data_IF_682047902662
#
_entry.id   IF_682047902662
#
_cell.length_a   1.000
_cell.length_b   1.000
_cell.length_c   1.000
_cell.angle_alpha   90.00
_cell.angle_beta   90.00
_cell.angle_gamma   90.00
#
_symmetry.space_group_name_H-M   'P 1'
#
loop_
_entity.id
_entity.type
_entity.pdbx_description
1 polymer ?
#
# COMPACT_ATOMS: atom_id res chain seq x y z
N UNK A 1 25.35 -21.85 23.69
CA UNK A 1 26.82 -22.16 22.43
C UNK A 1 27.11 -20.51 22.11
N UNK A 2 28.18 -20.53 21.80
CA UNK A 2 29.22 -19.39 21.45
C UNK A 2 28.72 -19.29 19.73
N UNK A 3 28.00 -18.11 19.35
CA UNK A 3 28.22 -17.79 17.66
C UNK A 3 29.15 -17.77 16.52
N UNK A 4 30.05 -18.88 16.99
CA UNK A 4 31.32 -19.26 16.50
C UNK A 4 31.15 -20.62 14.99
N UNK A 5 31.43 -19.95 13.95
CA UNK A 5 31.32 -20.52 12.60
C UNK A 5 30.09 -21.98 12.58
N UNK A 6 28.91 -21.46 11.85
CA UNK A 6 27.70 -22.76 11.26
C UNK A 6 28.19 -23.12 10.05
N UNK A 7 28.17 -24.27 9.90
CA UNK A 7 28.24 -24.65 8.63
C UNK A 7 27.29 -24.35 7.10
N UNK A 8 27.53 -24.05 5.97
CA UNK A 8 26.98 -24.08 4.83
C UNK A 8 25.91 -24.61 4.72
N UNK A 9 25.36 -26.17 5.44
CA UNK A 9 24.45 -27.06 5.60
C UNK A 9 23.68 -26.46 6.63
N UNK A 10 24.08 -26.53 8.00
CA UNK A 10 23.24 -26.06 8.81
C UNK A 10 22.50 -24.43 8.61
N UNK A 11 22.86 -23.66 8.11
CA UNK A 11 22.41 -22.79 7.32
C UNK A 11 21.42 -22.97 6.22
N UNK A 12 21.58 -23.72 5.48
CA UNK A 12 20.75 -23.91 4.42
C UNK A 12 19.88 -24.76 4.69
N UNK A 13 19.73 -25.45 6.13
CA UNK A 13 18.27 -26.47 6.85
C UNK A 13 17.77 -25.09 7.36
N UNK A 14 18.12 -24.71 8.23
CA UNK A 14 17.27 -23.09 8.41
C UNK A 14 16.61 -22.22 7.94
N UNK A 15 17.73 -22.01 6.74
CA UNK A 15 16.78 -21.11 5.51
C UNK A 15 15.30 -21.97 5.18
N UNK A 16 15.64 -23.23 4.52
CA UNK A 16 14.42 -24.18 4.34
C UNK A 16 13.32 -24.27 5.12
N UNK A 17 13.85 -24.17 6.49
CA UNK A 17 13.08 -24.32 7.76
C UNK A 17 11.88 -23.14 8.15
N UNK A 18 12.71 -22.16 7.74
CA UNK A 18 11.62 -20.65 7.45
C UNK A 18 11.38 -20.53 6.68
N UNK A 19 11.80 -20.71 5.13
CA UNK A 19 10.75 -20.71 4.11
C UNK A 19 9.51 -21.66 4.31
N UNK A 20 10.00 -23.08 4.78
CA UNK A 20 8.74 -24.17 5.35
C UNK A 20 7.70 -23.57 5.86
N UNK A 21 7.90 -23.10 6.94
CA UNK A 21 6.93 -22.59 7.89
C UNK A 21 5.94 -21.24 7.19
N UNK A 22 6.95 -20.16 6.38
CA UNK A 22 5.79 -19.06 5.96
C UNK A 22 5.63 -19.41 5.35
N UNK A 23 5.98 -20.47 4.25
CA UNK A 23 4.79 -20.81 3.00
C UNK A 23 4.25 -22.08 3.11
N UNK A 24 3.69 -22.39 4.61
CA UNK A 24 3.24 -23.24 4.49
C UNK A 24 3.38 -24.65 3.62
N UNK A 25 4.61 -25.20 3.20
CA UNK A 25 4.96 -26.20 2.05
C UNK A 25 6.24 -26.82 2.59
N UNK A 26 6.81 -28.36 2.09
CA UNK A 26 8.02 -28.44 2.34
C UNK A 26 8.85 -28.10 0.85
N UNK A 27 9.90 -27.21 1.51
CA UNK A 27 10.95 -26.46 1.04
C UNK A 27 12.15 -27.61 0.67
N UNK A 28 12.57 -27.78 -0.53
CA UNK A 28 13.74 -28.37 -0.90
C UNK A 28 14.71 -26.82 -0.89
N UNK A 29 16.05 -27.58 -0.70
CA UNK A 29 17.04 -26.60 -0.86
C UNK A 29 17.78 -25.53 -1.95
N UNK A 30 16.93 -26.65 -3.58
CA UNK A 30 17.15 -26.33 -5.01
C UNK A 30 15.87 -25.72 -4.92
N UNK A 31 14.55 -25.53 -4.03
CA UNK A 31 13.00 -24.80 -4.63
C UNK A 31 13.76 -23.08 -4.54
N UNK A 32 12.74 -22.59 -5.31
CA UNK A 32 13.02 -21.06 -6.25
C UNK A 32 12.00 -20.43 -5.55
N UNK A 33 12.27 -19.37 -4.20
CA UNK A 33 11.24 -18.79 -3.83
C UNK A 33 9.98 -18.19 -4.23
N UNK A 34 10.03 -17.63 -4.88
CA UNK A 34 9.02 -16.93 -5.84
C UNK A 34 8.48 -18.15 -6.94
N UNK A 35 8.97 -18.95 -7.50
CA UNK A 35 8.24 -20.52 -8.18
C UNK A 35 7.39 -20.80 -6.80
N UNK A 36 8.15 -21.21 -5.77
CA UNK A 36 7.22 -21.70 -4.70
C UNK A 36 5.99 -21.11 -4.13
N UNK A 37 5.27 -19.97 -5.04
CA UNK A 37 4.23 -19.08 -4.07
C UNK A 37 5.30 -17.81 -3.15
N UNK A 38 6.46 -17.73 -3.01
CA UNK A 38 6.87 -16.54 -2.46
C UNK A 38 6.91 -15.30 -2.89
N UNK A 39 6.66 -13.80 -2.17
CA UNK A 39 6.32 -12.80 -2.48
C UNK A 39 7.33 -11.68 -2.42
N UNK A 40 7.55 -10.31 -2.38
CA UNK A 40 8.62 -9.51 -1.79
C UNK A 40 7.90 -9.17 -0.66
N UNK A 41 7.18 -9.23 0.26
CA UNK A 41 6.55 -9.16 1.32
C UNK A 41 7.19 -10.42 1.79
N UNK A 42 7.17 -11.64 1.87
CA UNK A 42 7.36 -12.76 2.55
C UNK A 42 9.16 -13.06 2.69
N UNK A 43 9.25 -12.01 1.70
CA UNK A 43 11.42 -12.12 1.50
C UNK A 43 11.41 -11.02 3.00
N UNK A 44 10.64 -9.88 3.29
CA UNK A 44 10.79 -9.35 4.34
C UNK A 44 10.88 -10.41 5.46
N UNK A 45 10.05 -11.09 5.92
CA UNK A 45 9.26 -11.82 6.75
C UNK A 45 10.76 -13.00 7.19
N UNK A 46 10.96 -13.86 5.64
CA UNK A 46 12.14 -14.31 5.72
C UNK A 46 13.30 -13.92 6.41
N UNK A 47 13.72 -12.45 5.84
CA UNK A 47 15.00 -12.18 6.33
C UNK A 47 14.71 -11.61 8.52
N UNK A 48 13.76 -10.98 8.07
CA UNK A 48 14.08 -10.90 9.73
C UNK A 48 13.46 -12.57 11.17
N UNK A 49 13.26 -13.64 10.39
CA UNK A 49 13.26 -14.78 11.19
C UNK A 49 14.82 -15.16 11.03
N UNK A 50 15.32 -14.98 9.90
CA UNK A 50 16.59 -15.90 9.51
C UNK A 50 17.89 -14.70 10.95
N UNK A 51 17.19 -13.35 10.98
CA UNK A 51 17.90 -12.35 11.97
C UNK A 51 17.94 -12.66 13.37
N UNK A 52 16.65 -13.53 13.45
CA UNK A 52 16.63 -14.20 14.93
C UNK A 52 18.03 -15.59 14.96
N UNK A 53 17.49 -16.19 14.07
CA UNK A 53 18.88 -17.21 13.83
C UNK A 53 20.23 -16.62 13.72
N UNK A 54 20.63 -15.01 14.12
CA UNK A 54 22.07 -14.63 13.48
C UNK A 54 22.78 -15.16 11.99
N UNK A 55 21.32 -14.44 11.57
CA UNK A 55 21.93 -14.73 9.98
C UNK A 55 21.50 -13.46 9.44
N UNK A 56 22.03 -12.28 8.62
CA UNK A 56 21.94 -11.07 8.58
C UNK A 56 22.07 -11.20 6.89
N UNK A 57 20.66 -11.10 6.34
CA UNK A 57 20.55 -10.91 5.10
C UNK A 57 20.00 -9.66 4.61
N UNK A 58 20.35 -8.76 3.55
CA UNK A 58 19.55 -8.13 2.75
C UNK A 58 18.28 -8.65 1.71
N UNK A 59 17.56 -7.80 2.04
CA UNK A 59 16.53 -8.55 0.20
C UNK A 59 16.99 -8.41 -0.80
N UNK A 60 18.20 -7.58 -0.81
CA UNK A 60 18.60 -8.26 -2.60
C UNK A 60 18.63 -9.61 -2.55
N UNK A 61 20.13 -10.27 -1.09
CA UNK A 61 20.48 -11.55 -1.32
C UNK A 61 19.12 -12.48 -1.60
N UNK A 62 18.32 -12.70 -1.35
CA UNK A 62 17.16 -13.50 -1.97
C UNK A 62 16.60 -12.96 -2.83
N UNK A 63 16.17 -11.98 -3.59
CA UNK A 63 16.74 -11.70 -4.87
C UNK A 63 17.39 -12.69 -6.11
N UNK A 64 18.49 -12.39 -5.38
CA UNK A 64 19.96 -12.61 -6.31
C UNK A 64 20.28 -14.49 -6.24
N UNK A 65 19.95 -14.85 -5.11
CA UNK A 65 19.97 -15.88 -4.65
C UNK A 65 18.50 -16.72 -4.20
N UNK A 66 17.96 -16.67 -5.15
CA UNK A 66 16.41 -17.13 -4.59
C UNK A 66 16.13 -18.47 -4.25
N UNK A 67 17.15 -19.54 -3.85
CA UNK A 67 17.08 -20.99 -3.00
C UNK A 67 17.83 -21.20 -2.23
N UNK A 68 17.45 -21.72 -0.98
CA UNK A 68 18.33 -21.82 0.39
C UNK A 68 19.81 -22.35 0.02
N UNK A 69 20.20 -23.08 -0.70
CA UNK A 69 21.25 -24.07 -1.13
C UNK A 69 22.00 -22.36 -2.02
N UNK A 70 21.53 -21.71 -2.36
CA UNK A 70 22.35 -20.33 -2.68
C UNK A 70 22.65 -19.57 -1.64
N UNK A 71 21.67 -19.37 -0.82
CA UNK A 71 21.88 -17.85 -0.04
C UNK A 71 22.97 -18.69 1.19
N UNK A 72 22.76 -19.78 1.84
CA UNK A 72 23.72 -20.82 2.71
C UNK A 72 25.24 -20.23 1.79
N UNK A 73 25.05 -20.47 0.60
CA UNK A 73 26.62 -20.31 0.45
C UNK A 73 26.89 -19.22 0.53
N UNK A 74 25.96 -18.02 0.05
CA UNK A 74 26.19 -16.74 0.19
C UNK A 74 26.61 -15.91 1.61
N UNK A 75 26.09 -16.66 2.61
CA UNK A 75 26.40 -16.50 4.13
C UNK A 75 27.99 -17.07 4.27
N UNK A 76 28.02 -18.36 3.89
CA UNK A 76 29.47 -18.71 4.46
C UNK A 76 30.94 -18.47 3.07
N UNK A 77 30.91 -17.54 2.28
CA UNK A 77 32.10 -16.58 1.81
C UNK A 77 32.11 -15.73 2.38
N UNK A 78 31.19 -15.46 3.63
CA UNK A 78 31.84 -13.90 4.18
C UNK A 78 31.62 -12.76 3.94
N UNK A 79 30.28 -12.70 3.38
CA UNK A 79 29.59 -11.39 2.76
C UNK A 79 30.65 -10.71 1.48
N UNK A 80 30.86 -11.76 0.66
CA UNK A 80 32.15 -11.39 -0.25
C UNK A 80 31.89 -9.86 -0.51
N UNK A 81 32.45 -8.45 -0.70
CA UNK A 81 32.55 -7.66 -1.45
C UNK A 81 31.71 -7.40 -2.67
N UNK A 82 30.55 -6.76 -2.67
CA UNK A 82 29.67 -7.30 -3.56
C UNK A 82 29.80 -6.45 -5.37
N UNK A 83 30.10 -6.97 -6.08
CA UNK A 83 30.00 -6.95 -7.02
C UNK A 83 29.48 -5.57 -7.69
N UNK A 84 30.39 -4.52 -8.00
CA UNK A 84 30.30 -3.02 -8.21
C UNK A 84 28.95 -2.63 -9.42
N UNK A 85 28.28 -3.59 -9.15
CA UNK A 85 26.69 -2.73 -9.63
C UNK A 85 25.79 -3.56 -8.35
N UNK A 86 25.44 -3.47 -7.26
CA UNK A 86 24.54 -3.67 -6.24
C UNK A 86 23.59 -2.62 -7.26
N UNK A 87 21.75 -3.64 -7.38
CA UNK A 87 21.06 -3.16 -7.93
C UNK A 87 20.67 -2.19 -6.14
N UNK A 88 20.89 -0.22 -7.05
CA UNK A 88 21.25 0.70 -6.62
C UNK A 88 20.08 1.86 -7.14
N UNK A 89 18.91 2.63 -6.14
CA UNK A 89 18.33 3.43 -6.19
C UNK A 89 19.47 4.36 -6.92
N UNK A 90 19.16 5.74 -8.09
CA UNK A 90 20.09 6.65 -7.85
C UNK A 90 19.97 7.92 -6.63
N UNK A 91 21.21 7.92 -6.60
CA UNK A 91 21.18 9.01 -5.09
C UNK A 91 19.94 10.19 -5.43
N UNK A 92 19.98 10.87 -6.45
CA UNK A 92 18.86 11.85 -6.31
C UNK A 92 17.61 11.53 -5.93
N UNK A 93 17.26 9.57 -5.71
CA UNK A 93 15.90 9.26 -5.72
C UNK A 93 15.50 9.54 -4.07
N UNK A 94 16.88 10.05 -3.41
CA UNK A 94 16.46 9.63 -2.24
C UNK A 94 16.19 10.89 -1.27
N UNK A 95 15.15 11.21 -1.09
CA UNK A 95 14.81 12.50 -0.32
C UNK A 95 14.72 12.20 1.13
N UNK A 96 15.53 13.20 2.13
CA UNK A 96 15.05 12.55 3.20
C UNK A 96 14.19 13.07 3.98
N UNK A 97 13.31 12.19 5.01
CA UNK A 97 11.76 12.72 5.76
C UNK A 97 12.23 14.86 6.06
N UNK A 98 13.51 14.64 6.26
CA UNK A 98 14.04 16.11 7.15
C UNK A 98 13.65 17.18 5.99
N UNK A 99 14.21 17.03 5.02
CA UNK A 99 14.38 17.86 3.70
C UNK A 99 12.90 18.30 3.44
N UNK A 100 11.72 16.94 3.45
CA UNK A 100 10.31 17.04 3.05
C UNK A 100 9.76 18.13 4.33
N UNK A 101 10.08 17.77 5.56
CA UNK A 101 9.86 18.60 6.91
C UNK A 101 10.10 19.60 7.12
N UNK A 102 11.57 20.38 6.14
CA UNK A 102 12.09 21.65 6.54
C UNK A 102 11.18 22.67 5.78
N UNK A 103 10.94 22.26 4.23
CA UNK A 103 10.50 22.99 3.11
C UNK A 103 8.83 23.04 2.85
N UNK A 104 8.43 22.48 3.61
CA UNK A 104 6.92 22.09 3.04
C UNK A 104 5.92 23.20 4.28
N UNK A 105 4.65 23.61 3.97
CA UNK A 105 4.02 23.81 4.46
C UNK A 105 2.89 22.82 5.31
N UNK A 106 2.85 23.13 6.82
CA UNK A 106 1.76 21.90 7.63
C UNK A 106 0.81 21.89 6.70
N UNK A 107 -0.01 20.60 6.70
CA UNK A 107 -1.60 19.99 6.45
C UNK A 107 -2.15 21.02 7.24
N UNK A 108 -2.49 21.34 8.39
CA UNK A 108 -3.08 22.18 9.13
C UNK A 108 -3.16 23.48 8.90
N UNK A 109 -2.14 24.28 7.87
CA UNK A 109 -1.92 25.39 7.65
C UNK A 109 -3.11 25.96 6.97
N UNK A 110 -3.95 27.15 7.30
CA UNK A 110 -5.04 27.86 7.06
C UNK A 110 -5.14 27.94 5.94
N UNK A 111 -4.40 28.36 5.29
CA UNK A 111 -4.32 28.52 3.21
C UNK A 111 -3.62 26.91 3.05
N UNK A 112 -3.70 25.71 3.60
CA UNK A 112 -3.37 24.41 3.15
C UNK A 112 -4.68 24.03 1.57
N UNK A 113 -4.11 23.93 0.68
CA UNK A 113 -4.19 23.40 -0.33
C UNK A 113 -5.65 22.35 -0.12
N UNK A 114 -7.12 22.20 -0.60
CA UNK A 114 -8.07 21.55 -0.49
C UNK A 114 -7.26 20.18 -0.64
N UNK A 115 -7.68 18.90 -0.82
CA UNK A 115 -7.51 17.44 -0.91
C UNK A 115 -8.70 17.36 -1.65
N UNK A 116 -9.98 17.64 -0.95
CA UNK A 116 -11.21 17.13 -2.22
C UNK A 116 -11.34 18.01 -3.22
N UNK A 117 -11.58 17.37 -4.27
CA UNK A 117 -12.04 17.62 -5.66
C UNK A 117 -12.76 16.75 -6.44
N UNK A 118 -14.01 17.52 -6.99
CA UNK A 118 -14.97 17.51 -7.93
C UNK A 118 -14.70 16.78 -8.85
N UNK A 119 -14.79 15.31 -8.99
CA UNK A 119 -14.67 14.00 -10.43
C UNK A 119 -15.89 14.24 -11.18
N UNK A 120 -17.22 14.65 -11.01
CA UNK A 120 -18.64 14.53 -11.43
C UNK A 120 -19.21 15.83 -10.82
N UNK A 121 -19.46 16.68 -11.24
CA UNK A 121 -20.72 18.22 -10.58
C UNK A 121 -21.77 17.79 -10.42
N UNK A 122 -22.44 16.96 -11.12
CA UNK A 122 -24.15 16.75 -11.85
C UNK A 122 -23.83 15.48 -11.94
N UNK A 123 -25.33 15.77 -10.99
CA UNK A 123 -26.06 14.23 -11.09
C UNK A 123 -27.10 14.24 -9.83
N UNK A 124 -27.88 12.82 -9.72
CA UNK A 124 -28.77 12.85 -8.61
C UNK A 124 -28.85 12.20 -7.37
N UNK A 125 -29.04 12.21 -6.51
CA UNK A 125 -28.65 11.91 -5.15
C UNK A 125 -27.66 12.18 -4.51
N UNK A 126 -27.38 11.78 -3.37
CA UNK A 126 -26.17 12.71 -2.47
C UNK A 126 -24.96 12.28 -3.30
N UNK A 127 -23.82 12.80 -3.18
CA UNK A 127 -22.21 12.38 -3.72
C UNK A 127 -21.38 10.95 -3.11
N UNK A 128 -21.05 10.44 -4.29
CA UNK A 128 -19.72 9.65 -4.05
C UNK A 128 -18.93 10.42 -3.85
N UNK A 129 -17.93 9.90 -2.23
CA UNK A 129 -16.51 9.99 -2.15
C UNK A 129 -15.67 9.22 -2.24
N UNK A 130 -14.55 9.14 -3.01
CA UNK A 130 -13.83 7.84 -3.02
C UNK A 130 -12.20 8.48 -2.36
N UNK A 131 -11.76 7.67 -1.77
CA UNK A 131 -10.56 8.08 -1.04
C UNK A 131 -9.47 7.40 -2.03
N UNK A 132 -8.30 7.86 -2.27
CA UNK A 132 -7.00 8.00 -2.96
C UNK A 132 -6.15 6.40 -2.27
N UNK A 133 -5.50 6.08 -3.06
CA UNK A 133 -3.96 5.64 -2.62
C UNK A 133 -2.84 5.59 -2.22
N UNK A 134 -2.89 7.12 -2.83
CA UNK A 134 -1.58 8.00 -2.96
C UNK A 134 -0.91 8.58 -3.66
N UNK A 135 -2.37 8.90 -4.76
CA UNK A 135 -2.42 9.99 -6.11
C UNK A 135 -3.01 10.96 -5.78
N UNK A 136 -3.40 11.42 -7.22
CA UNK A 136 -4.27 12.69 -7.09
C UNK A 136 -5.94 11.97 -7.80
N UNK A 137 -6.32 12.92 -7.43
CA UNK A 137 -8.43 12.32 -7.61
C UNK A 137 -8.47 12.08 -9.54
N UNK A 138 -7.34 12.68 -9.87
CA UNK A 138 -7.65 11.92 -11.70
C UNK A 138 -6.96 11.08 -11.98
N UNK A 139 -6.34 10.19 -11.46
CA UNK A 139 -6.37 8.66 -11.41
C UNK A 139 -7.60 8.16 -10.94
N UNK A 140 -7.61 8.31 -9.32
CA UNK A 140 -8.50 7.74 -8.66
C UNK A 140 -9.91 7.91 -9.90
N UNK A 141 -10.18 8.68 -10.68
CA UNK A 141 -11.42 8.99 -11.37
C UNK A 141 -11.11 8.24 -12.79
N UNK A 142 -10.06 8.05 -13.00
CA UNK A 142 -9.57 6.77 -14.19
C UNK A 142 -9.66 5.52 -13.65
N UNK A 143 -10.05 5.42 -12.62
CA UNK A 143 -9.70 4.14 -12.02
C UNK A 143 -11.07 3.50 -11.51
N UNK A 144 -12.25 4.30 -11.42
CA UNK A 144 -13.24 4.30 -10.32
C UNK A 144 -14.43 5.29 -11.17
N UNK A 145 -14.63 5.42 -12.87
CA UNK A 145 -15.36 6.28 -13.13
C UNK A 145 -16.66 6.12 -13.47
N UNK A 146 -16.35 4.23 -13.39
CA UNK A 146 -17.97 3.62 -13.28
C UNK A 146 -18.80 3.25 -12.26
N UNK A 147 -18.36 4.12 -11.59
CA UNK A 147 -19.08 3.59 -9.84
C UNK A 147 -20.35 4.70 -9.62
N UNK A 148 -20.18 5.55 -10.31
CA UNK A 148 -20.50 7.08 -9.40
C UNK A 148 -22.01 6.90 -9.75
N UNK A 149 -22.86 5.74 -10.31
CA UNK A 149 -23.97 5.53 -10.72
C UNK A 149 -25.19 6.93 -11.19
N UNK A 150 -24.60 7.93 -11.89
CA UNK A 150 -25.30 8.99 -12.11
C UNK A 150 -25.84 10.27 -11.20
N UNK A 151 -24.63 9.80 -10.02
CA UNK A 151 -24.57 11.12 -8.48
C UNK A 151 -23.77 12.09 -9.20
N UNK A 152 -23.10 12.98 -8.21
CA UNK A 152 -22.37 13.86 -7.73
C UNK A 152 -20.88 12.88 -7.77
N UNK A 153 -19.77 12.65 -8.02
CA UNK A 153 -18.53 12.21 -7.23
C UNK A 153 -17.48 12.97 -7.04
N UNK A 154 -16.58 12.72 -5.97
CA UNK A 154 -15.96 13.59 -5.33
C UNK A 154 -14.35 12.58 -5.00
N UNK A 155 -13.08 13.04 -5.24
CA UNK A 155 -11.78 12.08 -5.33
C UNK A 155 -11.18 12.86 -4.36
N UNK A 156 -10.81 12.47 -3.22
CA UNK A 156 -9.40 12.83 -2.04
C UNK A 156 -8.42 12.81 -2.76
N UNK A 157 -7.30 13.84 -2.49
CA UNK A 157 -5.80 13.41 -3.34
C UNK A 157 -5.17 13.40 -2.28
N UNK A 158 -3.85 12.50 -1.93
CA UNK A 158 -3.39 12.55 -0.64
C UNK A 158 -2.47 13.91 -0.37
N UNK A 159 -2.50 13.86 0.85
CA UNK A 159 -1.19 15.15 1.62
C UNK A 159 -0.03 14.96 0.70
N UNK A 160 0.14 16.28 0.56
CA UNK A 160 1.89 16.27 0.16
C UNK A 160 1.86 15.22 -1.18
N UNK A 161 0.85 15.13 -2.61
CA UNK A 161 0.94 14.60 -3.61
C UNK A 161 1.80 15.89 -4.82
N UNK A 162 1.48 16.83 -4.31
CA UNK A 162 2.20 18.11 -4.97
C UNK A 162 3.04 18.32 -4.71
N UNK A 163 4.17 18.43 -3.48
CA UNK A 163 5.10 19.11 -2.66
C UNK A 163 4.77 19.97 -2.33
N UNK A 164 3.27 20.39 -2.41
CA UNK A 164 3.35 21.60 -1.80
C UNK A 164 2.37 21.97 -0.16
N UNK A 165 1.99 21.00 0.76
CA UNK A 165 2.20 20.64 1.96
C UNK A 165 3.00 19.28 1.96
N UNK A 166 3.18 18.92 3.40
CA UNK A 166 3.94 18.21 4.51
C UNK A 166 2.52 17.11 3.93
N UNK A 167 2.91 15.53 3.81
CA UNK A 167 2.27 14.57 3.78
C UNK A 167 1.82 14.03 5.47
N UNK A 168 0.57 13.25 5.23
CA UNK A 168 0.71 12.81 7.02
C UNK A 168 0.94 11.47 6.81
N UNK A 169 1.44 11.08 8.23
CA UNK A 169 2.14 10.10 8.32
C UNK A 169 1.32 9.27 9.47
N UNK A 170 -0.19 8.98 9.48
CA UNK A 170 -0.73 8.64 10.42
C UNK A 170 -2.30 8.35 9.63
N UNK A 171 -2.79 7.45 9.29
CA UNK A 171 -4.56 7.12 9.06
C UNK A 171 -5.59 7.69 9.67
N UNK A 172 -5.32 8.31 10.90
CA UNK A 172 -6.17 8.99 11.52
C UNK A 172 -5.82 10.98 11.22
N UNK A 173 -4.58 11.22 10.78
CA UNK A 173 -4.72 12.73 10.91
C UNK A 173 -5.30 12.64 9.44
N UNK A 174 -5.15 11.47 8.47
CA UNK A 174 -5.78 11.67 7.03
C UNK A 174 -6.79 12.17 7.32
N UNK A 175 -7.82 10.93 7.73
CA UNK A 175 -9.42 10.74 8.43
C UNK A 175 -9.55 12.28 8.93
N UNK A 176 -9.15 13.23 9.52
CA UNK A 176 -9.18 14.37 10.03
C UNK A 176 -9.42 15.34 9.33
N UNK A 177 -8.17 15.26 8.04
CA UNK A 177 -8.01 15.99 7.32
C UNK A 177 -9.33 16.53 6.51
N UNK A 178 -9.44 14.32 5.84
CA UNK A 178 -10.80 14.95 5.04
C UNK A 178 -12.15 15.25 5.48
N UNK A 179 -12.05 14.68 6.67
CA UNK A 179 -13.26 14.55 7.90
C UNK A 179 -13.82 16.17 7.31
N UNK A 180 -12.68 17.45 7.82
CA UNK A 180 -13.18 18.41 7.25
C UNK A 180 -14.02 19.08 6.03
N UNK A 181 -13.12 19.00 5.08
CA UNK A 181 -13.46 19.06 3.91
C UNK A 181 -14.81 18.51 3.42
N UNK A 182 -15.12 17.16 3.89
CA UNK A 182 -16.14 16.46 3.77
C UNK A 182 -17.41 16.79 3.93
N UNK A 183 -17.16 17.27 5.55
CA UNK A 183 -18.75 17.90 5.92
C UNK A 183 -18.77 19.44 5.78
N UNK A 184 -18.11 20.00 5.31
CA UNK A 184 -17.62 21.08 4.47
C UNK A 184 -18.95 21.48 2.99
N UNK A 185 -18.32 19.59 2.07
CA UNK A 185 -19.44 19.63 1.12
C UNK A 185 -20.49 19.27 1.49
N UNK A 186 -20.33 18.12 2.34
CA UNK A 186 -22.10 17.33 2.66
C UNK A 186 -21.96 17.85 4.61
N UNK A 187 -22.39 18.48 4.86
CA UNK A 187 -22.76 18.55 6.37
C UNK A 187 -23.67 17.31 6.84
N UNK A 188 -24.69 16.83 6.28
CA UNK A 188 -25.58 15.74 6.68
C UNK A 188 -25.57 14.52 6.00
N UNK A 189 -25.28 13.49 6.55
CA UNK A 189 -25.35 11.96 5.95
C UNK A 189 -27.41 11.92 5.23
N UNK A 190 -27.36 10.92 4.36
CA UNK A 190 -26.32 9.66 4.07
C UNK A 190 -25.39 10.08 3.53
N UNK A 191 -23.96 9.50 3.78
CA UNK A 191 -22.76 9.49 3.45
C UNK A 191 -22.38 8.05 2.77
N UNK A 192 -21.97 8.48 1.15
CA UNK A 192 -21.30 7.15 0.55
C UNK A 192 -19.79 7.15 0.50
N UNK A 193 -19.05 6.03 1.02
CA UNK A 193 -17.27 6.56 0.99
C UNK A 193 -17.45 5.09 0.29
N UNK A 194 -16.11 5.58 -0.86
CA UNK A 194 -15.45 4.29 -1.23
C UNK A 194 -13.98 3.94 -1.44
N UNK A 195 -13.11 3.19 -1.29
CA UNK A 195 -11.84 3.47 -1.21
C UNK A 195 -11.20 2.30 -1.80
N UNK A 196 -9.93 2.34 -2.17
CA UNK A 196 -9.05 1.10 -2.75
C UNK A 196 -7.71 1.01 -2.00
N UNK A 197 -7.30 -0.19 -1.85
CA UNK A 197 -6.00 -0.42 -1.08
C UNK A 197 -5.79 0.68 0.42
N UNK A 198 -4.70 1.68 0.24
CA UNK A 198 -4.54 2.09 1.60
C UNK A 198 -6.41 3.20 1.72
N UNK A 199 -6.59 3.61 0.66
CA UNK A 199 -7.63 4.50 0.48
C UNK A 199 -9.01 3.86 1.00
N UNK A 200 -8.83 2.51 0.67
CA UNK A 200 -9.90 1.73 1.63
C UNK A 200 -10.14 2.02 3.27
N UNK A 201 -8.41 1.69 4.06
CA UNK A 201 -8.58 2.06 5.39
C UNK A 201 -8.91 3.32 5.77
N UNK A 202 -8.40 4.20 5.16
CA UNK A 202 -8.66 5.72 5.49
C UNK A 202 -10.38 5.80 5.35
N UNK A 203 -11.03 5.35 3.82
CA UNK A 203 -12.68 5.47 4.04
C UNK A 203 -13.35 4.93 5.01
N UNK A 204 -12.82 3.63 5.67
CA UNK A 204 -13.39 3.00 6.48
C UNK A 204 -13.28 3.68 8.48
N UNK A 205 -12.10 4.14 8.21
CA UNK A 205 -11.83 5.33 9.59
C UNK A 205 -13.04 6.77 9.44
N UNK A 206 -12.98 7.31 7.93
CA UNK A 206 -13.57 7.96 8.33
C UNK A 206 -15.62 7.72 8.42
N UNK A 207 -15.42 6.63 7.38
CA UNK A 207 -17.31 5.84 8.22
C UNK A 207 -17.18 6.12 9.88
N UNK A 208 -16.32 5.36 10.57
CA UNK A 208 -16.41 5.38 11.57
C UNK A 208 -16.29 6.54 12.57
N UNK A 209 -15.74 7.81 11.92
CA UNK A 209 -15.89 8.78 12.65
C UNK A 209 -17.30 9.41 12.21
N UNK A 210 -17.54 9.41 11.29
CA UNK A 210 -18.87 9.62 10.76
C UNK A 210 -19.99 9.28 12.01
N UNK A 211 -19.92 8.05 11.88
CA UNK A 211 -20.60 7.35 12.70
C UNK A 211 -20.49 7.93 14.47
N UNK A 212 -19.62 7.98 14.66
CA UNK A 212 -19.54 8.58 16.28
C UNK A 212 -19.96 9.79 16.55
N UNK A 213 -19.92 10.64 15.08
CA UNK A 213 -20.79 12.09 15.08
C UNK A 213 -22.51 11.77 14.92
N UNK A 214 -23.24 10.91 14.76
CA UNK A 214 -24.02 10.36 14.83
C UNK A 214 -24.57 10.39 13.04
N UNK A 215 -23.98 10.52 12.49
CA UNK A 215 -24.28 10.73 10.82
C UNK A 215 -24.34 9.06 10.42
N UNK A 216 -25.15 8.62 9.44
CA UNK A 216 -25.39 7.83 8.46
C UNK A 216 -24.01 7.48 7.69
N UNK A 217 -24.08 6.34 7.52
CA UNK A 217 -23.22 5.92 6.54
C UNK A 217 -23.57 4.60 5.75
N UNK A 218 -24.21 5.08 4.71
CA UNK A 218 -25.08 4.37 3.91
C UNK A 218 -24.51 3.32 3.16
N UNK A 219 -23.47 3.66 2.27
CA UNK A 219 -22.68 2.55 2.10
C UNK A 219 -20.80 2.98 2.26
N UNK A 220 -20.47 2.04 2.23
CA UNK A 220 -18.88 1.80 2.42
C UNK A 220 -18.11 0.83 1.50
N UNK A 221 -17.44 1.08 0.95
CA UNK A 221 -17.15 0.17 -0.34
C UNK A 221 -15.71 0.32 0.55
N UNK A 222 -14.91 -1.08 0.09
CA UNK A 222 -13.76 -1.45 0.74
C UNK A 222 -12.88 -2.12 -0.32
N UNK A 223 -12.65 -1.63 -1.41
CA UNK A 223 -11.72 -2.50 -2.29
C UNK A 223 -10.58 -2.86 -2.10
N UNK A 224 -10.21 -4.25 -2.59
CA UNK A 224 -8.33 -4.69 -2.20
C UNK A 224 -8.28 -3.67 -0.70
N UNK A 225 -8.72 -3.93 0.33
CA UNK A 225 -8.00 -3.26 1.61
C UNK A 225 -6.83 -3.61 1.82
N UNK A 226 -5.68 -2.84 2.43
CA UNK A 226 -4.81 -3.68 2.37
C UNK A 226 -4.78 -4.14 3.59
N UNK A 227 -4.07 -5.52 3.92
CA UNK A 227 -3.80 -6.01 5.14
C UNK A 227 -2.99 -5.45 6.29
N UNK A 228 -3.76 -5.40 7.44
CA UNK A 228 -2.58 -4.46 8.71
C UNK A 228 -1.69 -5.14 9.46
N UNK A 229 -1.68 -6.73 9.29
CA UNK A 229 -0.73 -7.44 9.96
C UNK A 229 0.59 -7.51 9.00
N UNK A 230 0.57 -7.24 7.75
CA UNK A 230 1.33 -6.83 6.96
C UNK A 230 2.37 -6.18 7.02
N UNK A 231 2.79 -5.41 7.94
CA UNK A 231 3.07 -4.01 8.51
C UNK A 231 2.83 -4.21 10.10
N UNK A 232 3.14 -5.18 10.98
CA UNK A 232 3.30 -5.60 12.45
C UNK A 232 4.95 -4.97 12.49
N UNK A 233 4.68 -3.88 13.56
CA UNK A 233 6.01 -3.30 14.20
C UNK A 233 7.86 -3.94 14.26
N UNK A 234 8.74 -3.18 12.97
CA UNK A 234 9.87 -3.50 12.82
C UNK A 234 10.43 -2.31 13.95
N UNK A 235 9.87 -1.17 14.27
CA UNK A 235 10.24 0.00 15.08
C UNK A 235 11.06 0.91 14.05
N UNK A 236 10.63 0.43 12.16
CA UNK A 236 10.70 1.51 11.71
C UNK A 236 10.14 2.95 11.22
N UNK A 237 10.98 3.76 11.28
CA UNK A 237 10.65 5.23 11.12
C UNK A 237 10.47 5.34 9.68
N UNK A 238 9.91 6.54 8.81
CA UNK A 238 10.02 7.26 7.65
C UNK A 238 11.16 6.70 6.84
N UNK A 239 12.20 7.35 7.15
CA UNK A 239 13.74 6.92 6.55
C UNK A 239 13.83 5.44 6.30
N UNK A 240 13.46 4.34 7.08
CA UNK A 240 13.21 3.29 6.97
C UNK A 240 12.83 2.58 5.84
N UNK A 241 11.57 2.96 5.84
CA UNK A 241 10.50 2.73 4.78
C UNK A 241 10.68 2.83 3.66
N UNK A 242 11.53 4.68 3.24
CA UNK A 242 11.87 4.93 2.32
C UNK A 242 13.39 4.25 1.60
N UNK A 243 14.38 3.81 2.66
CA UNK A 243 15.10 3.25 1.90
C UNK A 243 14.91 1.60 1.87
N UNK A 244 14.00 0.98 2.43
CA UNK A 244 13.43 -0.22 2.12
C UNK A 244 13.02 -0.02 0.46
N UNK A 245 11.52 0.70 0.48
CA UNK A 245 11.00 1.09 -0.83
C UNK A 245 11.78 1.38 -1.91
N UNK A 246 13.24 2.55 -1.97
CA UNK A 246 14.17 2.57 -2.92
C UNK A 246 14.83 1.19 -3.12
N UNK A 247 14.77 0.35 -2.51
CA UNK A 247 15.55 -1.18 -2.87
C UNK A 247 14.95 -1.64 -3.05
N UNK A 248 13.66 -1.95 -3.00
CA UNK A 248 12.27 -2.73 -3.84
C UNK A 248 12.64 -1.87 -5.53
N UNK A 249 12.31 -0.66 -5.13
CA UNK A 249 12.74 -0.09 -6.74
C UNK A 249 13.64 -0.23 -7.54
N UNK A 250 14.81 -0.71 -6.81
CA UNK A 250 16.08 -0.63 -7.56
C UNK A 250 15.82 -2.15 -8.05
N UNK A 251 15.46 -2.94 -7.75
CA UNK A 251 15.51 -4.54 -7.53
C UNK A 251 14.58 -4.71 -8.98
N UNK A 252 13.06 -3.97 -8.74
CA UNK A 252 12.14 -4.34 -9.76
C UNK A 252 12.52 -3.62 -10.93
N UNK A 253 13.18 -2.54 -11.20
CA UNK A 253 13.91 -1.48 -12.58
C UNK A 253 14.82 -1.78 -12.51
N UNK A 254 15.54 -2.77 -12.20
CA UNK A 254 17.05 -3.24 -12.21
C UNK A 254 18.12 -1.96 -12.47
N UNK A 255 17.78 -1.17 -11.34
CA UNK A 255 18.81 0.26 -11.60
C UNK A 255 19.92 -0.01 -10.65
N UNK A 256 20.90 0.23 -11.27
CA UNK A 256 22.55 0.03 -11.38
C UNK A 256 22.86 1.47 -10.62
N UNK A 257 22.07 2.26 -10.30
CA UNK A 257 22.59 3.84 -9.47
C UNK A 257 23.42 4.96 -10.22
N UNK A 258 23.49 4.94 -11.04
CA UNK A 258 23.69 5.53 -12.58
C UNK A 258 23.10 6.41 -13.18
N UNK A 259 21.56 5.64 -13.45
CA UNK A 259 20.82 6.82 -13.87
C UNK A 259 20.21 7.83 -13.58
N UNK A 260 19.96 8.69 -14.41
CA UNK A 260 19.16 10.08 -13.87
C UNK A 260 17.93 9.63 -13.95
N UNK A 261 17.25 10.31 -13.07
CA UNK A 261 15.86 10.66 -12.75
C UNK A 261 14.78 10.36 -14.13
N UNK A 262 15.34 11.24 -15.59
CA UNK A 262 14.82 10.78 -16.35
C UNK A 262 14.58 9.21 -16.58
N UNK A 263 15.69 8.71 -16.66
CA UNK A 263 15.96 7.02 -17.14
C UNK A 263 14.86 6.42 -16.09
N UNK A 264 14.82 6.30 -15.16
CA UNK A 264 14.46 5.96 -13.70
C UNK A 264 12.56 6.07 -14.28
N UNK A 265 12.63 7.25 -14.56
CA UNK A 265 10.96 7.84 -14.89
C UNK A 265 10.13 7.19 -16.25
N UNK A 266 11.17 7.14 -17.04
CA UNK A 266 10.73 6.50 -18.30
C UNK A 266 10.32 5.18 -18.53
N UNK A 267 11.18 4.51 -17.79
CA UNK A 267 11.08 3.06 -17.29
C UNK A 267 9.90 2.96 -16.38
N UNK A 268 9.32 3.60 -15.18
CA UNK A 268 8.53 3.14 -14.46
C UNK A 268 7.23 3.46 -15.55
N UNK A 269 7.55 4.43 -16.37
CA UNK A 269 5.97 5.39 -17.06
C UNK A 269 5.48 4.65 -18.34
N UNK A 270 6.90 3.82 -18.39
CA UNK A 270 6.69 2.59 -19.56
C UNK A 270 6.04 1.31 -18.94
N UNK A 271 5.77 1.49 -17.76
CA UNK A 271 5.03 0.40 -17.32
C UNK A 271 3.59 0.91 -16.55
N UNK A 272 3.18 1.90 -16.63
CA UNK A 272 2.15 2.53 -16.60
C UNK A 272 1.85 3.09 -15.22
N UNK A 273 3.24 3.33 -14.43
CA UNK A 273 2.95 3.79 -12.52
C UNK A 273 3.00 5.41 -12.81
N UNK A 274 2.72 6.25 -13.95
CA UNK A 274 2.84 7.69 -13.89
C UNK A 274 2.04 8.00 -15.47
N UNK A 275 1.55 9.17 -15.30
CA UNK A 275 1.30 9.62 -16.38
C UNK A 275 1.68 10.81 -17.34
N UNK A 276 1.43 11.54 -18.29
CA UNK A 276 1.36 12.70 -18.63
C UNK A 276 2.24 14.04 -17.29
N UNK A 277 0.89 14.05 -16.43
CA UNK A 277 1.14 14.99 -15.17
C UNK A 277 1.76 15.11 -14.61
N UNK A 278 2.88 13.99 -14.38
CA UNK A 278 4.31 14.00 -13.21
C UNK A 278 5.39 13.84 -14.85
N UNK A 279 6.62 14.53 -13.67
CA UNK A 279 7.68 14.75 -14.72
C UNK A 279 8.88 13.70 -13.53
N UNK A 280 10.15 13.97 -13.90
CA UNK A 280 11.09 12.61 -13.74
C UNK A 280 12.11 13.70 -12.05
N UNK A 281 11.13 14.77 -11.95
CA UNK A 281 11.56 15.38 -10.79
C UNK A 281 10.68 15.22 -9.69
N UNK A 282 10.12 14.78 -9.83
CA UNK A 282 8.35 14.11 -9.27
C UNK A 282 9.19 12.91 -8.31
N UNK A 283 9.65 12.06 -8.96
CA UNK A 283 10.10 10.85 -8.40
C UNK A 283 10.46 10.69 -7.22
N UNK A 284 11.14 11.76 -6.49
CA UNK A 284 11.83 11.74 -5.02
C UNK A 284 10.71 11.60 -3.97
N UNK A 285 9.94 12.86 -4.14
CA UNK A 285 8.73 13.59 -3.21
C UNK A 285 7.52 11.90 -3.65
N UNK A 286 7.43 11.64 -4.40
CA UNK A 286 6.71 10.37 -4.26
C UNK A 286 7.10 8.87 -3.88
N UNK A 287 8.04 8.70 -3.50
CA UNK A 287 8.72 7.42 -2.75
C UNK A 287 8.64 8.23 -1.41
N UNK A 288 8.94 9.11 -1.11
CA UNK A 288 8.48 9.48 0.82
C UNK A 288 7.29 9.45 0.53
N UNK A 289 6.19 9.88 -0.10
CA UNK A 289 4.95 10.33 -0.33
C UNK A 289 4.56 8.89 0.30
N UNK A 290 4.91 7.76 -0.72
CA UNK A 290 4.25 6.21 -0.51
C UNK A 290 5.08 5.81 1.23
N UNK A 291 5.92 5.82 1.24
CA UNK A 291 6.47 5.91 2.49
C UNK A 291 5.60 6.56 3.78
N UNK A 292 5.31 7.52 3.53
CA UNK A 292 4.44 8.18 4.56
C UNK A 292 3.31 7.18 4.51
N UNK A 293 2.58 6.71 3.56
CA UNK A 293 1.21 6.28 3.86
C UNK A 293 1.50 4.82 4.10
N UNK A 294 2.79 3.84 3.97
CA UNK A 294 2.76 2.73 4.22
C UNK A 294 3.09 2.77 5.66
N UNK A 295 3.73 4.40 6.55
CA UNK A 295 4.17 4.23 7.81
C UNK A 295 2.82 4.85 8.54
N UNK A 296 1.66 5.13 8.30
CA UNK A 296 0.57 5.13 7.85
C UNK A 296 -0.48 3.99 8.70
N UNK A 297 -0.23 3.21 7.36
CA UNK A 297 -1.17 1.76 7.79
C UNK A 297 -0.21 1.21 8.89
N UNK A 298 1.21 0.96 9.01
CA UNK A 298 1.59 0.41 9.84
C UNK A 298 1.26 0.37 11.26
N UNK A 299 0.87 2.23 11.52
CA UNK A 299 0.90 2.42 12.91
C UNK A 299 -1.08 2.22 12.98
N UNK A 300 -1.56 1.90 12.51
CA UNK A 300 -2.85 1.99 11.85
C UNK A 300 -3.50 0.81 13.09
N UNK A 301 -4.43 0.31 14.03
CA UNK A 301 -4.66 -0.16 14.53
C UNK A 301 -6.80 0.11 14.26
N UNK A 302 -7.23 -0.69 13.74
CA UNK A 302 -8.53 -0.79 13.35
C UNK A 302 -9.63 -0.55 14.57
N UNK A 303 -10.53 0.35 14.83
CA UNK A 303 -11.60 0.15 15.78
C UNK A 303 -13.26 -0.57 15.27
N UNK A 304 -13.74 -1.18 15.87
CA UNK A 304 -15.09 -1.61 15.44
C UNK A 304 -16.16 -0.87 15.10
N UNK A 305 -16.72 -1.06 13.78
CA UNK A 305 -17.50 -0.83 12.67
C UNK A 305 -18.69 -1.07 12.51
N UNK A 306 -20.18 -0.83 13.18
CA UNK A 306 -21.44 -1.53 12.71
C UNK A 306 -22.25 -1.02 11.73
N UNK A 307 -21.62 -0.30 10.66
CA UNK A 307 -22.50 0.52 10.03
C UNK A 307 -22.36 -1.11 8.11
N UNK A 308 -22.54 -0.57 7.92
CA UNK A 308 -22.93 -1.19 6.43
C UNK A 308 -21.85 -0.90 5.90
N UNK A 309 -21.38 -2.35 5.34
CA UNK A 309 -19.57 -2.03 4.40
C UNK A 309 -19.47 -3.39 3.71
N UNK A 310 -18.99 -2.99 2.32
CA UNK A 310 -19.18 -4.16 1.38
C UNK A 310 -17.13 -4.25 1.03
N UNK A 311 -16.65 -5.35 1.50
CA UNK A 311 -15.58 -5.35 0.89
C UNK A 311 -15.56 -6.61 -0.19
N UNK A 312 -14.59 -5.94 -1.09
CA UNK A 312 -14.20 -6.74 -2.96
C UNK A 312 -12.91 -7.17 -2.55
N UNK A 313 -12.43 -7.87 -2.78
CA UNK A 313 -11.20 -8.72 -2.62
C UNK A 313 -10.75 -9.91 -3.50
N UNK A 314 -9.51 -10.26 -3.95
CA UNK A 314 -8.92 -11.46 -4.68
C UNK A 314 -9.15 -12.36 -3.75
N UNK A 315 -9.66 -13.84 -4.71
CA UNK A 315 -10.00 -14.84 -3.37
C UNK A 315 -7.93 -15.52 -3.29
N UNK A 316 -7.46 -15.42 -3.73
CA UNK A 316 -5.80 -15.17 -3.16
C UNK A 316 -5.47 -14.76 -1.93
N UNK A 317 -6.25 -13.47 -1.44
CA UNK A 317 -5.95 -12.58 -0.29
C UNK A 317 -7.03 -12.99 0.98
N UNK A 318 -7.85 -14.10 0.50
CA UNK A 318 -9.14 -14.55 1.68
C UNK A 318 -8.38 -14.60 2.73
N UNK A 319 -7.87 -15.30 3.25
CA UNK A 319 -7.27 -15.80 4.45
C UNK A 319 -6.44 -14.60 5.30
N UNK A 320 -6.03 -13.69 4.87
CA UNK A 320 -5.02 -12.33 5.10
C UNK A 320 -6.39 -11.49 4.69
N UNK A 321 -7.67 -11.63 4.72
CA UNK A 321 -9.01 -10.14 4.81
C UNK A 321 -9.32 -10.94 6.03
N UNK A 322 -9.50 -12.06 5.99
CA UNK A 322 -10.70 -13.22 6.99
C UNK A 322 -10.01 -12.57 8.40
N UNK A 323 -8.44 -13.08 9.00
CA UNK A 323 -7.84 -12.62 10.21
C UNK A 323 -7.94 -11.00 9.58
N UNK A 324 -7.52 -10.32 8.83
CA UNK A 324 -7.21 -8.97 9.14
C UNK A 324 -8.65 -7.76 9.31
N UNK A 325 -9.57 -8.57 8.72
CA UNK A 325 -10.86 -7.23 8.06
C UNK A 325 -11.81 -7.83 8.57
N UNK A 326 -12.26 -9.21 8.52
CA UNK A 326 -13.32 -9.77 8.76
C UNK A 326 -13.63 -10.11 10.68
N UNK A 327 -12.38 -10.14 11.47
CA UNK A 327 -12.12 -10.38 12.96
C UNK A 327 -12.62 -8.48 13.10
N UNK A 328 -12.75 -7.72 12.70
CA UNK A 328 -13.15 -6.39 13.22
C UNK A 328 -14.05 -5.93 12.26
N UNK A 329 -14.93 -6.66 11.31
CA UNK A 329 -15.93 -6.02 10.49
C UNK A 329 -16.78 -7.72 10.45
N UNK A 330 -17.44 -8.52 11.23
CA UNK A 330 -17.39 -9.71 10.91
C UNK A 330 -19.10 -9.77 10.35
N UNK A 331 -19.75 -8.22 10.53
CA UNK A 331 -20.97 -8.02 9.64
C UNK A 331 -20.60 -7.62 7.60
N UNK A 332 -19.44 -7.76 7.58
CA UNK A 332 -18.98 -7.30 6.45
C UNK A 332 -20.08 -8.23 5.27
N UNK A 333 -20.50 -7.72 4.09
CA UNK A 333 -20.71 -7.98 3.01
C UNK A 333 -19.54 -8.33 1.91
N UNK A 334 -18.96 -9.43 1.97
CA UNK A 334 -17.84 -9.70 0.81
C UNK A 334 -18.06 -10.40 -0.30
N UNK A 335 -17.25 -9.46 -1.40
CA UNK A 335 -17.03 -10.49 -2.91
C UNK A 335 -15.92 -10.46 -3.04
N UNK A 336 -15.92 -12.13 -3.34
CA UNK A 336 -14.65 -12.87 -3.83
C UNK A 336 -14.48 -12.50 -4.95
N UNK A 337 -13.30 -11.60 -5.76
CA UNK A 337 -12.68 -12.19 -7.59
C UNK A 337 -11.81 -12.56 -7.63
N UNK A 338 -11.73 -13.16 -8.93
CA UNK A 338 -10.29 -14.30 -9.23
C UNK A 338 -9.76 -13.40 -10.84
N UNK A 339 -8.79 -13.14 -10.80
CA UNK A 339 -8.79 -12.10 -11.88
C UNK A 339 -7.12 -12.76 -12.35
N UNK A 340 -6.41 -13.51 -11.76
CA UNK A 340 -5.09 -14.71 -12.09
C UNK A 340 -4.09 -13.54 -12.19
N UNK A 341 -4.24 -12.46 -12.53
CA UNK A 341 -3.13 -11.46 -12.03
C UNK A 341 -3.43 -10.03 -11.16
N UNK A 342 -1.97 -9.87 -10.50
CA UNK A 342 -2.28 -9.12 -9.14
C UNK A 342 -2.10 -7.03 -9.66
N UNK A 343 -2.59 -7.26 -10.74
CA UNK A 343 -3.17 -5.32 -10.79
C UNK A 343 -4.58 -4.82 -10.25
N UNK A 344 -4.15 -4.01 -10.00
CA UNK A 344 -5.14 -2.84 -8.92
C UNK A 344 -6.56 -2.74 -9.98
N UNK A 345 -5.96 -2.11 -11.43
CA UNK A 345 -7.02 -1.85 -12.47
C UNK A 345 -7.92 -2.92 -12.76
N UNK A 346 -7.78 -4.37 -13.02
CA UNK A 346 -9.11 -5.40 -13.06
C UNK A 346 -10.06 -5.37 -12.45
N UNK A 347 -9.56 -5.35 -10.92
CA UNK A 347 -10.79 -5.32 -10.21
C UNK A 347 -11.65 -4.03 -9.73
N UNK A 348 -11.08 -2.65 -10.08
CA UNK A 348 -11.83 -1.86 -10.31
C UNK A 348 -12.60 -1.51 -10.77
N UNK A 349 -12.13 -1.86 -12.16
CA UNK A 349 -13.29 -2.29 -13.33
C UNK A 349 -14.11 -2.86 -13.37
N UNK A 350 -14.15 -4.21 -12.48
CA UNK A 350 -14.54 -5.08 -12.71
C UNK A 350 -16.64 -5.18 -13.11
N UNK A 351 -16.74 -5.58 -14.12
CA UNK A 351 -18.57 -5.09 -14.31
C UNK A 351 -19.09 -5.82 -13.02
N UNK A 352 -18.82 -6.89 -12.15
CA UNK A 352 -19.49 -7.40 -11.44
C UNK A 352 -19.28 -6.34 -9.79
N UNK A 353 -18.10 -5.66 -9.82
CA UNK A 353 -17.66 -4.93 -8.76
C UNK A 353 -18.52 -3.94 -8.90
N UNK A 354 -18.50 -3.16 -10.29
CA UNK A 354 -19.40 -1.61 -10.89
C UNK A 354 -20.23 -1.74 -10.84
N UNK A 355 -21.55 -3.43 -11.21
CA UNK A 355 -22.73 -3.40 -11.01
C UNK A 355 -22.79 -3.42 -9.07
N UNK A 356 -22.53 -4.36 -8.34
CA UNK A 356 -22.98 -3.95 -7.08
C UNK A 356 -22.52 -2.90 -5.97
N UNK A 357 -21.47 -1.82 -6.47
CA UNK A 357 -21.30 -1.15 -5.49
C UNK A 357 -22.51 0.09 -6.48
N UNK A 358 -22.94 0.17 -7.91
CA UNK A 358 -23.93 0.84 -8.71
C UNK A 358 -25.11 0.57 -7.55
N UNK A 359 -25.53 -0.54 -7.38
CA UNK A 359 -26.63 -1.53 -6.83
C UNK A 359 -26.54 -0.73 -5.29
N UNK A 360 -25.72 -1.03 -4.55
CA UNK A 360 -25.73 -0.18 -3.20
C UNK A 360 -25.60 1.11 -2.77
N UNK A 361 -25.25 1.99 -4.08
CA UNK A 361 -25.49 3.23 -4.23
C UNK A 361 -26.91 3.65 -4.27
N UNK A 362 -28.13 2.61 -5.34
CA UNK A 362 -29.29 2.84 -5.38
C UNK A 362 -30.23 2.12 -4.67
N UNK A 363 -29.67 1.39 -3.76
CA UNK A 363 -30.84 0.84 -2.30
C UNK A 363 -30.83 1.89 -1.73
N UNK A 364 -32.26 2.39 -1.58
CA UNK A 364 -32.63 3.41 -0.61
C UNK A 364 -32.51 2.53 1.09
N UNK A 365 -32.07 3.35 1.94
CA UNK A 365 -31.99 2.86 3.19
C UNK A 365 -33.52 2.89 3.59
N UNK A 366 -34.08 1.49 3.76
CA UNK A 366 -35.50 0.97 4.28
C UNK A 366 -35.86 1.14 5.22
#
# INVERSE_FOLDING_TARGET
MSPEQRTVRETEEIICGVWSRLLDTDVLPTDDFFEIGGDSLLVVEVLLDLRGHGLDLKAAAVFRHPTPAALARYLADANPPEPAAATQAPPDLFLSADDLWSTHRSTWAPDAPRCLFPLVREGDGEPLFIVHWGNDAGFVWSSTSAWGAGRPVYGFEAPGFRGDIRPVTTVADMADRYLVELLEQQPEGPYHLAGHCHGAVVAYELARRLRARGQEVAVLAMVKPSALERFVSYGWGLDEITRYRLESLAAQFSLVGDESLDEVFSRMRKEGWYDDRLGPQDLPRLQVQWSALALALHQYEPRPYDGPVLIVQDVKDREDTERNWLSVLPQAETLWVDHGVDLPRPTLRDPEVVALIREKLTRRAG
#
